data_IF_142093681879
#
_entry.id   IF_142093681879
#
_cell.length_a   1.000
_cell.length_b   1.000
_cell.length_c   1.000
_cell.angle_alpha   90.00
_cell.angle_beta   90.00
_cell.angle_gamma   90.00
#
_symmetry.space_group_name_H-M   'P 1'
#
loop_
_entity.id
_entity.type
_entity.pdbx_description
1 polymer ?
#
# COMPACT_ATOMS: atom_id res chain seq x y z
N UNK A 1 22.78 -7.00 -5.19
CA UNK A 1 23.14 -6.23 -3.77
C UNK A 1 23.55 -4.94 -4.13
N UNK A 2 24.49 -5.17 -4.87
CA UNK A 2 24.73 -3.20 -5.12
C UNK A 2 24.06 -2.26 -5.53
N UNK A 3 22.69 -2.74 -6.69
CA UNK A 3 21.93 -1.41 -6.94
C UNK A 3 20.89 -1.11 -5.81
N UNK A 4 20.84 -1.87 -5.07
CA UNK A 4 19.83 -2.10 -3.46
C UNK A 4 20.31 -0.88 -3.13
N UNK A 5 21.84 -1.57 -2.79
CA UNK A 5 22.38 -0.12 -1.92
C UNK A 5 23.07 1.12 -2.15
N UNK A 6 22.72 1.32 -3.71
CA UNK A 6 22.45 2.53 -4.22
C UNK A 6 21.33 3.11 -4.33
N UNK A 7 20.23 2.75 -4.41
CA UNK A 7 19.21 2.99 -4.18
C UNK A 7 18.22 3.88 -2.71
N UNK A 8 19.34 2.38 -1.75
CA UNK A 8 18.93 3.02 -0.44
C UNK A 8 20.29 4.74 -0.14
N UNK A 9 20.99 4.17 -0.27
CA UNK A 9 21.99 5.85 -0.18
C UNK A 9 21.16 6.59 -0.92
N UNK A 10 20.89 6.94 -2.14
CA UNK A 10 19.81 8.00 -2.89
C UNK A 10 18.73 7.92 -1.99
N UNK A 11 17.62 7.41 -1.18
CA UNK A 11 16.44 7.13 -0.24
C UNK A 11 17.31 8.30 0.70
N UNK A 12 17.93 7.80 1.00
CA UNK A 12 18.49 8.16 2.70
C UNK A 12 19.33 9.90 2.06
N UNK A 13 19.99 10.09 1.69
CA UNK A 13 20.12 11.22 1.04
C UNK A 13 18.95 12.01 0.71
N UNK A 14 17.92 11.38 0.14
CA UNK A 14 16.54 12.27 0.05
C UNK A 14 15.89 12.35 1.44
N UNK A 15 16.18 11.84 2.17
CA UNK A 15 15.26 12.48 3.09
C UNK A 15 16.28 13.10 4.58
N UNK A 16 17.34 12.98 4.23
CA UNK A 16 18.04 13.70 4.84
C UNK A 16 18.17 15.77 4.33
N UNK A 17 18.12 15.63 3.26
CA UNK A 17 17.45 17.00 2.48
C UNK A 17 17.01 17.23 3.12
N UNK A 18 15.62 16.76 3.46
CA UNK A 18 14.12 17.10 4.02
C UNK A 18 14.49 17.44 5.14
N UNK A 19 14.89 16.80 6.17
CA UNK A 19 15.44 16.97 7.45
C UNK A 19 16.23 15.87 8.12
N UNK A 20 17.36 16.31 9.13
CA UNK A 20 17.91 15.35 9.82
C UNK A 20 17.63 14.91 10.94
N UNK A 21 16.09 14.92 11.62
CA UNK A 21 15.13 14.83 12.83
C UNK A 21 14.50 13.44 11.93
N UNK A 22 14.52 12.20 12.50
CA UNK A 22 13.60 11.54 11.81
C UNK A 22 12.44 11.62 12.32
N UNK A 23 11.60 12.15 13.36
CA UNK A 23 10.22 12.55 13.25
C UNK A 23 10.00 13.66 12.05
N UNK A 24 10.71 14.61 11.88
CA UNK A 24 10.49 14.90 11.26
C UNK A 24 9.90 14.36 9.61
N UNK A 25 11.14 13.61 9.40
CA UNK A 25 10.90 12.46 8.06
C UNK A 25 9.47 11.83 8.52
N UNK A 26 9.46 11.02 9.28
CA UNK A 26 7.83 10.00 9.22
C UNK A 26 7.07 11.41 9.08
N UNK A 27 6.61 12.49 9.58
CA UNK A 27 5.10 13.52 9.00
C UNK A 27 5.33 13.47 7.28
N UNK A 28 6.42 13.52 6.84
CA UNK A 28 6.73 13.91 5.71
C UNK A 28 6.19 12.46 4.75
N UNK A 29 6.75 11.92 5.40
CA UNK A 29 6.42 10.45 4.61
C UNK A 29 4.45 10.22 4.79
N UNK A 30 4.13 10.26 5.88
CA UNK A 30 2.14 10.35 6.09
C UNK A 30 2.12 11.45 5.29
N UNK A 31 2.55 12.22 5.16
CA UNK A 31 2.17 13.54 4.07
C UNK A 31 2.13 13.16 2.79
N UNK A 32 2.78 12.27 2.70
CA UNK A 32 3.29 12.15 0.89
C UNK A 32 2.17 11.19 0.58
N UNK A 33 1.95 9.90 1.80
CA UNK A 33 0.63 8.73 1.51
C UNK A 33 -0.49 9.33 1.46
N UNK A 34 -0.68 10.50 2.30
CA UNK A 34 -2.37 11.20 2.24
C UNK A 34 -2.08 11.96 0.96
N UNK A 35 -1.19 12.77 0.61
CA UNK A 35 -1.42 13.15 -0.50
C UNK A 35 -1.90 12.00 -1.71
N UNK A 36 -1.21 11.05 -2.33
CA UNK A 36 -1.73 10.44 -3.06
C UNK A 36 -3.04 9.15 -2.91
N UNK A 37 -3.35 9.51 -1.52
CA UNK A 37 -4.73 9.14 -1.12
C UNK A 37 -5.92 10.12 -1.57
N UNK A 38 -5.54 11.36 -1.31
CA UNK A 38 -6.07 12.36 -1.32
C UNK A 38 -7.02 12.59 -3.08
N UNK A 39 -5.97 12.30 -3.78
CA UNK A 39 -6.45 12.25 -5.06
C UNK A 39 -7.69 11.24 -5.10
N UNK A 40 -8.17 10.32 -4.44
CA UNK A 40 -9.48 9.45 -3.86
C UNK A 40 -10.37 10.11 -3.37
N UNK A 41 -10.18 11.20 -2.42
CA UNK A 41 -10.45 11.82 -1.66
C UNK A 41 -10.76 10.90 -0.35
N UNK A 42 -9.41 10.02 -0.22
CA UNK A 42 -8.72 9.15 0.98
C UNK A 42 -7.91 9.79 2.01
N UNK A 43 -8.08 11.09 2.17
CA UNK A 43 -6.53 12.01 3.22
C UNK A 43 -6.75 11.75 4.31
N UNK A 44 -7.01 10.54 5.16
CA UNK A 44 -7.31 9.70 6.55
C UNK A 44 -6.25 10.98 7.14
N UNK A 45 -4.99 11.34 7.33
CA UNK A 45 -4.23 11.86 7.80
C UNK A 45 -4.24 13.26 8.03
N UNK A 46 -5.40 13.72 7.31
CA UNK A 46 -5.52 14.88 7.30
C UNK A 46 -6.67 15.12 8.73
N UNK A 47 -6.36 16.54 9.60
CA UNK A 47 -6.88 16.16 10.85
C UNK A 47 -8.32 17.18 10.07
N UNK A 48 -9.33 16.79 10.34
CA UNK A 48 -10.82 16.97 10.14
C UNK A 48 -11.11 16.25 8.89
N UNK A 49 -10.97 15.16 8.43
CA UNK A 49 -11.00 14.65 7.53
C UNK A 49 -12.57 13.68 7.44
N UNK A 50 -13.25 13.79 6.71
CA UNK A 50 -14.92 13.34 6.73
C UNK A 50 -14.77 12.26 5.32
N UNK A 51 -15.35 10.78 5.78
CA UNK A 51 -15.56 10.16 4.78
C UNK A 51 -17.37 10.52 4.15
N UNK A 52 -17.68 11.68 4.12
CA UNK A 52 -18.50 12.36 3.13
C UNK A 52 -17.87 13.67 1.64
N UNK A 53 -16.59 13.39 1.91
CA UNK A 53 -15.81 14.22 0.57
C UNK A 53 -16.57 14.32 -0.76
N UNK A 54 -16.66 14.57 -1.80
CA UNK A 54 -17.77 15.10 -3.02
C UNK A 54 -16.84 14.39 -3.66
N UNK A 55 -15.24 14.50 -3.48
CA UNK A 55 -14.47 13.36 -4.20
C UNK A 55 -14.43 11.74 -4.00
N UNK A 56 -14.80 11.40 -3.05
CA UNK A 56 -14.76 10.38 -2.45
C UNK A 56 -16.19 9.45 -3.13
N UNK A 57 -17.21 10.50 -2.83
CA UNK A 57 -18.69 9.89 -3.45
C UNK A 57 -18.46 9.79 -5.10
N UNK A 58 -18.05 10.58 -5.67
CA UNK A 58 -17.42 10.47 -6.98
C UNK A 58 -16.78 9.45 -7.55
N UNK A 59 -15.86 9.04 -6.77
CA UNK A 59 -14.78 8.39 -6.91
C UNK A 59 -15.75 6.60 -6.34
N UNK A 60 -16.51 6.44 -6.24
CA UNK A 60 -17.84 5.41 -5.46
C UNK A 60 -18.50 5.34 -5.95
N UNK A 61 -19.10 6.22 -7.00
CA UNK A 61 -20.16 6.37 -7.58
C UNK A 61 -19.39 5.66 -9.46
N UNK A 62 -18.23 6.02 -9.39
CA UNK A 62 -17.66 5.62 -10.46
C UNK A 62 -17.29 3.98 -10.62
N UNK A 63 -16.83 3.28 -9.58
CA UNK A 63 -16.57 2.35 -9.39
C UNK A 63 -17.72 1.47 -9.25
N UNK A 64 -18.85 1.64 -9.00
CA UNK A 64 -20.37 1.34 -8.75
C UNK A 64 -20.50 1.51 -10.28
N UNK A 65 -20.68 2.51 -11.29
CA UNK A 65 -20.90 2.06 -12.55
C UNK A 65 -19.48 1.16 -13.81
N UNK A 66 -18.29 1.38 -12.91
CA UNK A 66 -17.01 0.67 -13.25
C UNK A 66 -17.74 -1.12 -13.34
N UNK A 67 -18.02 -0.82 -12.01
CA UNK A 67 -18.57 -2.61 -11.89
C UNK A 67 -19.57 -2.97 -12.63
N UNK A 68 -20.85 -2.23 -12.81
CA UNK A 68 -21.80 -2.44 -13.90
C UNK A 68 -21.70 -2.46 -15.36
N UNK A 69 -20.28 -2.05 -15.85
CA UNK A 69 -19.65 -2.00 -17.60
C UNK A 69 -19.08 -3.52 -17.29
N UNK A 70 -17.99 -3.53 -16.41
CA UNK A 70 -17.20 -5.07 -16.45
C UNK A 70 -18.25 -6.01 -16.10
N UNK A 71 -19.36 -6.19 -15.76
CA UNK A 71 -20.19 -7.50 -15.61
C UNK A 71 -21.07 -7.37 -16.91
N UNK A 72 -20.99 -6.03 -17.61
CA UNK A 72 -22.10 -6.46 -19.11
C UNK A 72 -21.27 -6.85 -19.55
N UNK A 73 -19.95 -6.38 -20.35
CA UNK A 73 -18.84 -7.21 -20.35
C UNK A 73 -18.47 -8.59 -20.62
N UNK A 74 -18.68 -9.00 -19.36
CA UNK A 74 -18.22 -10.17 -18.86
C UNK A 74 -19.47 -11.44 -19.41
N UNK A 75 -20.89 -10.88 -19.20
CA UNK A 75 -22.15 -11.22 -19.99
C UNK A 75 -21.94 -11.55 -21.76
N UNK A 76 -21.32 -10.30 -21.70
CA UNK A 76 -21.31 -10.37 -23.37
C UNK A 76 -20.25 -11.22 -24.00
N UNK A 77 -18.98 -11.32 -23.45
CA UNK A 77 -17.94 -12.48 -23.68
C UNK A 77 -17.96 -13.76 -23.67
N UNK A 78 -19.42 -14.24 -22.77
CA UNK A 78 -20.00 -15.28 -22.47
C UNK A 78 -20.01 -16.26 -23.60
N UNK A 79 -18.79 -17.13 -23.78
CA UNK A 79 -18.61 -18.07 -25.21
C UNK A 79 -17.52 -17.71 -25.46
N UNK A 80 -16.45 -16.72 -25.49
CA UNK A 80 -15.34 -16.47 -25.91
C UNK A 80 -14.33 -16.89 -25.04
N UNK A 81 -13.44 -18.00 -24.21
CA UNK A 81 -13.12 -17.97 -23.07
C UNK A 81 -11.88 -17.14 -22.88
N UNK A 82 -11.20 -16.58 -23.71
CA UNK A 82 -9.84 -15.58 -23.69
C UNK A 82 -10.65 -14.10 -23.09
N UNK A 83 -11.92 -13.88 -24.07
CA UNK A 83 -12.59 -12.70 -23.78
C UNK A 83 -12.99 -12.10 -22.25
N UNK A 84 -13.94 -13.57 -21.57
CA UNK A 84 -14.38 -13.50 -20.57
C UNK A 84 -13.21 -13.70 -19.47
N UNK A 85 -12.26 -14.64 -19.79
CA UNK A 85 -10.93 -14.05 -18.82
C UNK A 85 -10.28 -12.88 -18.53
N UNK A 86 -10.03 -11.89 -19.65
CA UNK A 86 -9.56 -10.91 -19.39
C UNK A 86 -10.87 -9.89 -18.85
N UNK A 87 -12.11 -9.91 -19.35
CA UNK A 87 -13.10 -9.17 -18.63
C UNK A 87 -13.31 -9.81 -16.35
N UNK A 88 -12.81 -11.18 -16.81
CA UNK A 88 -12.92 -11.58 -15.36
C UNK A 88 -12.07 -10.98 -14.68
N UNK A 89 -10.96 -11.01 -15.09
CA UNK A 89 -9.53 -10.37 -14.13
C UNK A 89 -9.90 -8.89 -13.96
N UNK A 90 -10.85 -8.13 -14.35
CA UNK A 90 -10.60 -6.89 -14.22
C UNK A 90 -12.11 -6.23 -13.24
N UNK A 91 -12.54 -7.23 -13.54
CA UNK A 91 -13.68 -7.19 -12.08
C UNK A 91 -13.36 -7.63 -10.78
N UNK A 92 -11.95 -8.82 -11.13
CA UNK A 92 -11.24 -8.94 -9.72
C UNK A 92 -10.70 -8.01 -9.32
N UNK A 93 -10.14 -6.70 -10.12
CA UNK A 93 -9.48 -5.47 -9.81
C UNK A 93 -10.58 -4.57 -9.01
N UNK A 94 -11.77 -4.44 -9.43
CA UNK A 94 -13.09 -3.52 -9.06
C UNK A 94 -13.19 -4.49 -7.47
N UNK A 95 -13.18 -6.00 -7.40
CA UNK A 95 -13.38 -6.27 -6.17
C UNK A 95 -12.14 -5.88 -5.11
N UNK A 96 -10.84 -6.04 -5.54
CA UNK A 96 -9.42 -4.99 -4.63
C UNK A 96 -9.96 -3.49 -4.24
N UNK A 97 -10.50 -2.93 -5.35
CA UNK A 97 -10.40 -1.54 -5.03
C UNK A 97 -11.84 -1.21 -4.17
N UNK A 98 -12.46 -1.68 -3.79
CA UNK A 98 -13.71 -2.14 -3.14
C UNK A 98 -13.51 -2.15 -1.61
N UNK A 99 -12.33 -3.12 -1.57
CA UNK A 99 -11.94 -4.04 -0.02
C UNK A 99 -11.05 -3.06 0.48
N UNK A 100 -10.37 -2.06 -0.40
CA UNK A 100 -9.28 -1.40 0.61
C UNK A 100 -10.08 -0.05 0.67
N UNK A 101 -11.16 0.33 -0.32
CA UNK A 101 -11.95 1.55 0.34
C UNK A 101 -12.22 1.11 1.52
N UNK A 102 -13.44 -0.11 1.12
CA UNK A 102 -14.03 -0.11 2.81
C UNK A 102 -13.15 -0.45 3.82
N UNK A 103 -12.29 -0.76 3.83
CA UNK A 103 -11.02 -1.05 4.99
C UNK A 103 -10.60 0.97 5.46
N UNK A 104 -10.18 1.05 4.55
CA UNK A 104 -9.36 2.55 5.07
C UNK A 104 -10.82 3.97 5.28
N UNK A 105 -12.01 3.41 4.95
CA UNK A 105 -13.27 4.24 5.33
C UNK A 105 -13.80 3.84 6.65
N UNK A 106 -14.06 2.79 6.58
CA UNK A 106 -14.48 2.19 8.08
C UNK A 106 -14.08 2.29 8.93
N UNK A 107 -12.46 1.65 9.30
CA UNK A 107 -11.73 1.31 10.36
C UNK A 107 -10.73 2.97 10.66
N UNK A 108 -11.47 4.10 9.52
CA UNK A 108 -10.15 4.96 9.81
C UNK A 108 -10.11 5.52 11.49
N UNK A 109 -10.78 5.28 12.20
CA UNK A 109 -10.79 5.86 13.67
C UNK A 109 -9.45 4.82 14.34
N UNK A 110 -9.41 3.68 13.89
CA UNK A 110 -8.02 2.64 13.98
C UNK A 110 -7.17 3.11 13.51
N UNK A 111 -6.82 3.34 12.42
CA UNK A 111 -5.91 4.23 11.47
C UNK A 111 -5.70 4.96 11.92
N UNK A 112 -5.90 6.05 12.68
CA UNK A 112 -5.61 7.31 13.30
C UNK A 112 -5.01 7.06 14.43
N UNK A 113 -5.83 6.10 15.49
CA UNK A 113 -5.22 5.17 16.80
C UNK A 113 -3.83 4.95 16.70
N UNK A 114 -3.34 4.12 15.40
CA UNK A 114 -2.42 3.39 15.49
C UNK A 114 -1.41 4.39 14.94
N UNK A 115 -1.48 5.21 14.04
CA UNK A 115 -0.75 6.25 13.62
C UNK A 115 -0.48 7.19 14.34
N UNK A 116 -1.32 7.56 15.72
CA UNK A 116 -1.26 8.46 17.00
C UNK A 116 -0.04 7.45 17.91
N UNK A 117 -0.70 6.27 18.06
CA UNK A 117 0.56 5.91 19.01
C UNK A 117 2.11 5.38 18.11
N UNK A 118 2.08 5.53 16.76
CA UNK A 118 3.77 5.43 16.45
C UNK A 118 3.99 7.03 16.39
N UNK A 119 3.58 8.55 16.27
CA UNK A 119 4.20 9.26 16.76
C UNK A 119 4.62 9.25 18.30
N UNK A 120 3.78 8.89 19.57
CA UNK A 120 4.07 9.06 20.80
C UNK A 120 5.20 8.35 20.68
N UNK A 121 5.32 7.03 20.30
CA UNK A 121 6.32 6.01 19.79
C UNK A 121 7.46 6.79 19.41
N UNK A 122 7.59 7.37 18.85
CA UNK A 122 8.77 8.52 17.81
C UNK A 122 9.39 9.20 18.91
N UNK A 123 8.23 10.07 19.58
CA UNK A 123 8.72 10.97 21.05
C UNK A 123 9.06 10.65 22.19
N UNK A 124 8.83 9.62 22.23
CA UNK A 124 9.49 8.49 23.48
C UNK A 124 11.03 8.21 23.40
N UNK A 125 11.66 7.46 22.23
CA UNK A 125 12.91 7.12 21.79
C UNK A 125 13.44 8.47 21.14
N UNK A 126 14.11 9.23 22.17
CA UNK A 126 14.78 10.64 21.88
C UNK A 126 15.82 11.00 22.78
N UNK A 127 16.65 11.16 21.74
CA UNK A 127 18.36 11.73 22.57
C UNK A 127 19.44 10.37 22.36
N UNK A 128 19.09 9.37 21.83
CA UNK A 128 20.14 8.16 21.95
C UNK A 128 20.39 7.80 20.28
N UNK A 129 22.21 7.85 19.67
CA UNK A 129 22.46 8.26 19.02
C UNK A 129 21.79 6.55 18.12
N UNK A 130 21.83 5.25 19.09
CA UNK A 130 21.97 3.88 18.66
C UNK A 130 20.45 3.95 18.11
N UNK A 131 19.04 4.61 18.90
CA UNK A 131 17.72 4.59 18.87
C UNK A 131 17.39 5.40 17.36
N UNK A 132 18.27 6.60 17.58
CA UNK A 132 17.65 7.41 16.18
C UNK A 132 18.23 6.53 15.15
N UNK A 133 19.57 6.05 15.22
CA UNK A 133 19.26 5.25 13.87
C UNK A 133 18.65 4.36 13.38
N UNK A 134 18.25 3.60 14.30
CA UNK A 134 17.29 2.49 13.74
C UNK A 134 15.62 3.19 13.61
N UNK A 135 15.44 4.07 13.83
CA UNK A 135 14.23 5.19 13.19
C UNK A 135 14.46 5.58 12.23
N UNK A 136 15.70 5.90 11.95
CA UNK A 136 16.22 6.16 10.62
C UNK A 136 16.46 5.12 9.37
N UNK A 137 16.92 3.64 9.97
CA UNK A 137 16.68 2.86 9.09
C UNK A 137 15.20 2.23 8.85
N UNK A 138 14.63 2.62 9.46
CA UNK A 138 13.15 2.22 9.49
C UNK A 138 12.19 3.06 8.26
N UNK A 139 12.50 4.54 8.64
CA UNK A 139 12.32 5.42 7.72
C UNK A 139 12.42 5.45 6.43
N UNK A 140 13.89 5.03 6.17
CA UNK A 140 14.52 4.64 5.10
C UNK A 140 13.88 3.51 4.49
N UNK A 141 13.64 1.96 5.15
CA UNK A 141 13.09 0.96 4.36
C UNK A 141 12.07 1.50 4.12
N UNK A 142 11.14 2.28 4.82
CA UNK A 142 9.45 2.35 4.43
C UNK A 142 9.21 2.95 2.96
N UNK A 143 10.53 4.02 3.25
CA UNK A 143 10.59 5.10 1.83
C UNK A 143 10.65 4.53 0.69
N UNK A 144 11.55 3.46 0.90
CA UNK A 144 12.14 2.69 -0.31
C UNK A 144 11.18 1.64 -0.70
N UNK A 145 10.60 1.17 -0.08
CA UNK A 145 9.63 -0.10 -0.02
C UNK A 145 8.25 1.10 -0.75
N UNK A 146 8.36 1.58 0.03
CA UNK A 146 7.00 2.82 -0.82
C UNK A 146 6.70 3.19 -2.73
N UNK A 147 8.61 3.34 -2.51
CA UNK A 147 9.16 4.03 -3.86
C UNK A 147 8.89 2.75 -4.72
N UNK A 148 9.80 1.52 -4.57
CA UNK A 148 10.14 0.71 -5.66
C UNK A 148 8.33 0.14 -5.94
N UNK A 149 7.55 0.30 -4.68
CA UNK A 149 6.50 -0.69 -5.11
C UNK A 149 5.10 0.38 -5.62
N UNK A 150 5.17 1.47 -5.66
CA UNK A 150 4.78 3.02 -6.40
C UNK A 150 5.33 2.66 -7.99
N UNK A 151 6.80 2.27 -8.38
CA UNK A 151 7.42 2.19 -9.32
C UNK A 151 6.93 0.68 -10.31
N UNK A 152 6.68 -0.07 -9.66
CA UNK A 152 6.55 -1.74 -10.40
C UNK A 152 4.56 -1.19 -10.56
N UNK A 153 3.83 -0.95 -9.31
CA UNK A 153 2.57 -1.08 -9.85
C UNK A 153 2.68 0.19 -10.95
N UNK A 154 3.18 1.34 -11.45
CA UNK A 154 2.85 1.82 -12.02
C UNK A 154 3.37 1.49 -13.73
N UNK A 155 4.39 0.76 -13.47
CA UNK A 155 4.93 0.74 -14.78
C UNK A 155 4.77 -0.83 -15.90
N UNK A 156 3.61 -1.51 -14.58
CA UNK A 156 2.93 -2.78 -15.49
C UNK A 156 1.61 -2.10 -16.11
N UNK A 157 0.55 -1.41 -15.83
CA UNK A 157 0.24 -1.07 -16.63
C UNK A 157 0.23 0.18 -17.97
N UNK A 158 1.11 1.03 -17.22
CA UNK A 158 1.89 1.76 -18.42
C UNK A 158 2.83 1.25 -19.75
N UNK A 159 2.71 0.18 -19.53
CA UNK A 159 3.29 -0.44 -20.06
C UNK A 159 2.35 -1.46 -21.35
N UNK A 160 1.08 -2.30 -20.37
CA UNK A 160 -0.34 -2.16 -21.62
C UNK A 160 -0.65 -1.44 -21.97
N UNK A 161 -0.94 -0.01 -21.90
CA UNK A 161 -1.33 0.57 -22.12
C UNK A 161 -0.22 1.40 -23.59
N UNK A 162 1.19 1.17 -23.46
CA UNK A 162 1.77 1.61 -24.81
C UNK A 162 1.75 1.03 -25.44
N UNK A 163 1.93 -0.81 -25.29
CA UNK A 163 1.67 -2.06 -26.03
C UNK A 163 0.62 -2.13 -26.38
N UNK A 164 -0.98 -1.49 -25.78
CA UNK A 164 -2.10 -1.56 -26.87
C UNK A 164 -2.11 -0.22 -27.54
N UNK A 165 -1.58 0.83 -27.72
CA UNK A 165 -1.95 1.81 -28.43
C UNK A 165 -0.60 1.65 -29.57
N UNK A 166 0.18 1.11 -29.35
CA UNK A 166 1.31 0.51 -30.98
C UNK A 166 0.41 -0.19 -31.55
N UNK A 167 -0.10 -1.28 -31.07
CA UNK A 167 -0.85 -2.02 -31.69
C UNK A 167 -1.92 -1.89 -32.56
N UNK A 168 -2.96 -0.49 -32.13
CA UNK A 168 -3.63 -0.21 -32.29
C UNK A 168 -3.01 0.78 -33.66
N UNK A 169 -1.98 1.62 -33.59
CA UNK A 169 -1.37 2.54 -34.92
C UNK A 169 -1.09 1.27 -35.76
N UNK A 170 -0.78 0.24 -35.51
CA UNK A 170 0.07 -0.72 -36.81
C UNK A 170 -0.87 -1.67 -37.34
N UNK A 171 -1.77 -2.20 -36.53
CA UNK A 171 -2.73 -3.66 -37.22
C UNK A 171 -4.14 -3.43 -37.05
N UNK A 172 -4.76 -3.12 -35.76
CA UNK A 172 -6.07 -2.84 -35.30
C UNK A 172 -6.64 -2.84 -34.03
N UNK A 173 -7.91 -1.91 -33.59
CA UNK A 173 -7.80 -1.07 -32.46
C UNK A 173 -7.83 -2.27 -31.22
N UNK A 174 -7.19 -2.09 -30.51
CA UNK A 174 -6.89 -3.28 -29.42
C UNK A 174 -7.38 -2.43 -27.94
N UNK A 175 -8.03 -2.52 -27.26
CA UNK A 175 -7.81 -1.91 -25.90
C UNK A 175 -6.64 -2.45 -24.72
N UNK A 176 -5.93 -2.11 -23.65
CA UNK A 176 -5.53 -2.71 -22.90
C UNK A 176 -5.70 -3.74 -22.19
N UNK A 177 -7.78 -3.54 -21.67
CA UNK A 177 -8.41 -4.76 -20.69
C UNK A 177 -9.27 -4.99 -21.48
N UNK A 178 -10.10 -6.02 -21.42
CA UNK A 178 -10.91 -6.93 -22.06
C UNK A 178 -12.49 -6.37 -21.97
N UNK A 179 -12.88 -5.17 -21.07
CA UNK A 179 -14.23 -4.55 -21.07
C UNK A 179 -14.10 -3.12 -21.85
N UNK A 180 -15.48 -3.12 -22.34
CA UNK A 180 -15.55 -2.01 -23.49
C UNK A 180 -17.21 -1.15 -22.00
N UNK A 181 -17.05 0.17 -22.79
CA UNK A 181 -18.76 0.92 -22.50
C UNK A 181 -19.73 0.50 -23.09
N UNK A 182 -20.37 -0.05 -22.38
CA UNK A 182 -21.90 -0.53 -23.17
C UNK A 182 -22.48 0.73 -24.31
N UNK A 183 -22.67 0.33 -25.52
CA UNK A 183 -23.29 1.16 -26.36
C UNK A 183 -22.37 1.97 -27.22
N UNK A 184 -21.03 2.10 -26.79
CA UNK A 184 -20.32 2.95 -28.05
C UNK A 184 -19.32 2.36 -29.00
N UNK A 185 -19.14 1.05 -28.32
CA UNK A 185 -18.78 0.10 -29.43
C UNK A 185 -16.62 -0.02 -29.38
N UNK A 186 -16.29 -0.10 -30.28
CA UNK A 186 -14.71 -0.24 -30.41
C UNK A 186 -14.15 -0.03 -32.26
N UNK A 187 -15.04 -0.15 -32.79
CA UNK A 187 -14.94 -0.61 -34.21
C UNK A 187 -14.60 0.75 -34.96
N UNK A 188 -15.09 2.05 -34.36
CA UNK A 188 -15.16 3.42 -34.61
C UNK A 188 -13.77 4.04 -34.00
N UNK A 189 -13.13 5.13 -34.58
CA UNK A 189 -12.18 5.87 -33.66
C UNK A 189 -12.60 6.37 -32.43
N UNK A 190 -13.94 7.20 -32.73
CA UNK A 190 -14.46 7.61 -31.51
C UNK A 190 -14.79 6.59 -30.34
N UNK A 191 -15.40 5.38 -30.62
CA UNK A 191 -15.74 4.58 -29.74
C UNK A 191 -14.24 4.11 -28.89
N UNK A 192 -13.55 3.68 -29.48
CA UNK A 192 -11.84 3.35 -29.05
C UNK A 192 -11.47 4.21 -28.39
N UNK A 193 -11.23 5.94 -28.81
CA UNK A 193 -10.98 6.91 -27.83
C UNK A 193 -11.24 6.83 -26.69
N UNK A 194 -12.59 6.80 -26.85
CA UNK A 194 -13.25 7.21 -25.25
C UNK A 194 -13.68 5.78 -24.70
N UNK A 195 -13.34 4.29 -25.00
CA UNK A 195 -12.62 3.25 -24.26
C UNK A 195 -11.68 3.76 -23.69
N UNK A 196 -10.86 3.74 -24.48
CA UNK A 196 -9.16 3.98 -23.95
C UNK A 196 -8.88 4.74 -23.23
N UNK A 197 -9.59 6.01 -23.15
CA UNK A 197 -9.61 7.19 -22.36
C UNK A 197 -9.94 6.75 -20.73
N UNK A 198 -11.15 6.13 -21.02
CA UNK A 198 -11.73 5.88 -19.64
C UNK A 198 -10.82 4.68 -18.99
N UNK A 199 -10.48 3.68 -19.50
CA UNK A 199 -9.58 2.37 -19.05
C UNK A 199 -8.45 2.74 -18.59
N UNK A 200 -8.14 4.22 -19.22
CA UNK A 200 -6.72 4.67 -18.77
C UNK A 200 -7.17 5.59 -17.05
N UNK A 201 -8.02 6.00 -17.05
CA UNK A 201 -8.82 6.93 -15.99
C UNK A 201 -8.87 5.66 -15.17
N UNK A 202 -9.72 4.65 -14.99
CA UNK A 202 -10.01 3.92 -14.22
C UNK A 202 -8.40 2.88 -13.61
N UNK A 203 -7.50 2.76 -14.33
CA UNK A 203 -6.28 2.13 -13.96
C UNK A 203 -5.45 3.41 -13.34
N UNK A 204 -5.57 4.21 -13.61
CA UNK A 204 -4.99 5.96 -13.07
C UNK A 204 -5.73 5.55 -11.38
N UNK A 205 -6.84 5.76 -11.20
CA UNK A 205 -7.42 5.80 -9.91
C UNK A 205 -7.14 4.81 -8.88
N UNK A 206 -7.36 3.57 -9.95
CA UNK A 206 -6.79 2.09 -9.34
C UNK A 206 -5.12 1.85 -8.90
N UNK A 207 -4.51 2.49 -9.61
CA UNK A 207 -2.76 2.94 -9.04
C UNK A 207 -2.95 3.75 -7.79
N UNK A 208 -3.77 4.69 -8.03
CA UNK A 208 -2.92 5.37 -6.92
C UNK A 208 -3.41 4.90 -5.70
N UNK A 209 -4.93 4.70 -5.52
CA UNK A 209 -5.23 3.53 -4.21
C UNK A 209 -5.00 2.28 -4.13
N UNK A 210 -3.63 1.83 -4.40
CA UNK A 210 -3.46 0.83 -4.32
C UNK A 210 -1.68 0.88 -3.82
N UNK A 211 -0.91 2.40 -4.22
CA UNK A 211 0.29 3.26 -3.98
C UNK A 211 -0.04 3.54 -2.61
N UNK A 212 -1.46 4.32 -2.08
CA UNK A 212 -1.66 5.15 -0.89
C UNK A 212 -1.82 3.70 0.00
N UNK A 213 -2.96 2.47 0.04
CA UNK A 213 -3.12 1.71 0.68
C UNK A 213 -2.00 0.60 1.20
N UNK A 214 -0.81 0.76 -0.06
CA UNK A 214 -0.04 -0.46 0.65
C UNK A 214 0.91 0.05 1.41
N UNK A 215 1.38 1.37 0.97
CA UNK A 215 2.75 2.60 1.80
C UNK A 215 2.10 2.85 2.48
N UNK A 216 0.92 2.93 3.27
CA UNK A 216 0.40 2.80 4.46
C UNK A 216 0.52 1.47 5.06
N UNK A 217 0.10 0.87 4.82
CA UNK A 217 0.20 -0.60 5.39
C UNK A 217 2.19 -0.86 5.84
N UNK A 218 2.65 -0.62 4.71
CA UNK A 218 4.23 -0.72 4.54
C UNK A 218 4.76 0.30 5.85
N UNK A 219 4.37 1.19 6.59
CA UNK A 219 4.42 2.17 7.06
C UNK A 219 4.18 1.74 8.57
N UNK A 220 2.94 1.08 8.49
CA UNK A 220 2.45 0.62 10.29
C UNK A 220 3.29 -1.08 10.14
N UNK A 221 3.63 -1.83 9.76
CA UNK A 221 3.89 -2.65 9.76
C UNK A 221 6.15 -2.56 9.92
N UNK A 222 6.65 -1.62 9.48
CA UNK A 222 7.91 -1.33 9.67
C UNK A 222 8.33 -0.97 10.86
N UNK A 223 6.76 0.02 11.11
CA UNK A 223 6.69 0.59 12.73
C UNK A 223 6.89 -1.06 13.93
N UNK A 224 5.74 -2.34 13.34
CA UNK A 224 6.37 -2.87 14.47
C UNK A 224 7.20 -3.41 14.49
N UNK A 225 8.31 -3.43 13.28
CA UNK A 225 9.39 -4.22 13.07
C UNK A 225 10.19 -3.14 13.69
N UNK A 226 10.50 -2.02 13.90
CA UNK A 226 10.82 -0.83 14.65
C UNK A 226 10.16 -1.16 16.09
N UNK A 227 9.35 -1.16 16.55
CA UNK A 227 9.09 -1.74 17.85
C UNK A 227 9.96 -2.99 18.58
N UNK A 228 10.26 -4.34 17.75
CA UNK A 228 10.90 -5.34 18.14
C UNK A 228 12.52 -4.77 17.95
N UNK A 229 12.51 -3.93 17.49
CA UNK A 229 14.62 -3.78 17.26
C UNK A 229 14.54 -3.17 18.12
N UNK A 230 13.90 -2.00 19.06
CA UNK A 230 13.91 -0.94 20.00
C UNK A 230 14.46 -2.04 21.51
N UNK A 231 12.93 -3.05 21.63
CA UNK A 231 12.81 -3.68 22.76
C UNK A 231 14.18 -5.03 22.51
N UNK A 232 14.96 -5.30 21.21
CA UNK A 232 16.70 -5.68 21.62
C UNK A 232 17.62 -5.12 21.22
N UNK A 233 17.46 -3.71 22.00
CA UNK A 233 18.24 -2.71 22.11
C UNK A 233 18.49 -2.94 23.53
N UNK A 234 16.87 -2.40 23.88
CA UNK A 234 16.76 -2.00 25.20
C UNK A 234 17.52 -3.88 26.20
N UNK A 235 16.82 -5.16 25.85
CA UNK A 235 17.42 -6.19 25.96
C UNK A 235 19.30 -6.36 25.97
N UNK A 236 19.16 -6.10 24.92
CA UNK A 236 21.11 -5.83 24.91
C UNK A 236 21.95 -4.95 26.08
N UNK A 237 21.30 -4.08 26.34
CA UNK A 237 21.68 -3.26 26.96
C UNK A 237 21.33 -3.31 29.02
N UNK A 238 20.27 -4.02 29.01
CA UNK A 238 19.86 -4.76 30.12
C UNK A 238 21.44 -5.91 30.59
N UNK A 239 21.32 -6.90 29.64
CA UNK A 239 22.33 -7.71 29.40
C UNK A 239 23.98 -7.03 29.90
N UNK A 240 23.87 -5.90 29.45
CA UNK A 240 25.37 -5.73 29.95
C UNK A 240 25.74 -5.42 30.78
N UNK A 241 24.27 -4.57 31.61
CA UNK A 241 24.00 -3.74 33.25
C UNK A 241 24.20 -5.61 33.76
N UNK A 242 23.55 -6.30 33.63
CA UNK A 242 23.35 -7.48 34.31
C UNK A 242 24.91 -7.90 34.34
N UNK A 243 25.35 -7.82 33.74
CA UNK A 243 26.96 -8.34 33.15
C UNK A 243 27.97 -7.59 34.52
N UNK A 244 28.05 -6.39 34.32
CA UNK A 244 28.42 -5.60 35.33
C UNK A 244 28.04 -5.27 36.05
N UNK A 245 27.13 -6.02 37.24
CA UNK A 245 26.70 -5.91 38.12
C UNK A 245 26.93 -7.00 39.43
N UNK A 246 28.35 -6.92 39.33
CA UNK A 246 28.93 -8.14 40.06
C UNK A 246 29.20 -7.56 41.68
N UNK A 247 28.56 -6.73 41.94
CA UNK A 247 28.39 -5.96 43.54
C UNK A 247 26.74 -6.34 43.88
N UNK A 248 26.54 -6.38 43.02
CA UNK A 248 24.47 -6.04 43.02
C UNK A 248 23.90 -4.89 43.57
N UNK A 249 24.63 -3.95 43.62
CA UNK A 249 24.21 -2.58 43.55
C UNK A 249 23.09 -2.04 42.33
N UNK A 250 23.41 -2.14 41.62
CA UNK A 250 22.26 -2.14 40.17
C UNK A 250 21.52 -2.95 40.02
N UNK A 251 20.65 -4.10 41.25
CA UNK A 251 20.00 -5.21 41.05
C UNK A 251 18.31 -4.25 41.30
N UNK A 252 17.86 -3.13 41.83
CA UNK A 252 17.01 -2.26 41.61
C UNK A 252 16.73 -1.79 40.15
N UNK A 253 17.54 -1.08 39.27
CA UNK A 253 17.48 -0.79 38.06
C UNK A 253 17.32 -1.80 37.45
N UNK A 254 17.67 -2.91 37.00
CA UNK A 254 17.78 -4.35 36.55
C UNK A 254 16.26 -5.01 36.28
N UNK A 255 15.74 -4.62 37.50
CA UNK A 255 14.54 -5.29 37.76
C UNK A 255 13.36 -3.95 37.11
N UNK A 256 13.84 -2.70 37.48
CA UNK A 256 12.45 -1.73 36.80
C UNK A 256 13.27 -1.71 35.31
N UNK A 257 14.34 -1.35 34.42
CA UNK A 257 14.28 -1.80 33.30
C UNK A 257 13.76 -3.41 32.85
N UNK A 258 13.77 -4.40 33.36
CA UNK A 258 12.82 -5.30 33.19
C UNK A 258 11.48 -5.25 33.04
N UNK A 259 10.78 -4.71 33.95
CA UNK A 259 9.23 -4.19 33.79
C UNK A 259 9.32 -3.41 33.00
N UNK A 260 9.58 -2.26 32.37
CA UNK A 260 9.42 -1.39 31.16
C UNK A 260 9.65 -2.27 30.07
N UNK A 261 10.92 -3.05 30.02
CA UNK A 261 10.67 -3.96 28.89
C UNK A 261 9.60 -5.03 27.89
N UNK A 262 8.98 -5.81 29.63
CA UNK A 262 7.86 -6.32 29.62
C UNK A 262 6.47 -5.19 29.45
N UNK A 263 6.51 -4.03 29.68
CA UNK A 263 5.42 -3.28 29.50
C UNK A 263 5.55 -2.72 27.73
N UNK A 264 6.86 -2.49 27.08
CA UNK A 264 6.75 -2.20 25.99
C UNK A 264 6.16 -3.54 24.80
N UNK A 265 6.65 -4.65 25.27
CA UNK A 265 6.64 -5.67 24.82
C UNK A 265 5.16 -6.44 24.84
N UNK A 266 4.44 -5.88 25.80
CA UNK A 266 2.64 -5.72 26.05
C UNK A 266 2.16 -4.44 24.49
N UNK A 267 2.59 -3.45 24.71
CA UNK A 267 2.17 -2.78 23.59
C UNK A 267 2.05 -2.96 22.71
N UNK A 268 3.43 -3.76 22.36
CA UNK A 268 3.64 -4.36 20.58
C UNK A 268 2.81 -5.55 20.41
N UNK A 269 2.64 -6.33 21.03
CA UNK A 269 1.66 -7.46 20.73
C UNK A 269 0.38 -6.35 20.30
N UNK A 270 -0.12 -5.79 21.34
CA UNK A 270 -1.62 -4.92 21.09
C UNK A 270 -1.61 -4.04 19.54
N UNK A 271 -0.27 -3.31 19.68
CA UNK A 271 0.24 -2.63 18.35
C UNK A 271 -0.11 -4.08 17.05
N UNK A 272 0.36 -4.83 17.57
CA UNK A 272 0.46 -5.90 16.18
C UNK A 272 -1.08 -6.62 15.64
N UNK A 273 -2.25 -7.46 16.90
CA UNK A 273 -3.18 -7.71 16.90
C UNK A 273 -4.20 -6.60 16.03
N UNK A 274 -3.90 -5.14 16.47
CA UNK A 274 -4.77 -4.06 15.93
C UNK A 274 -4.53 -4.29 14.75
N UNK A 275 -2.87 -4.17 14.08
CA UNK A 275 -2.60 -4.02 12.76
C UNK A 275 -3.00 -5.60 12.52
N UNK A 276 -3.03 -6.34 12.47
CA UNK A 276 -3.38 -7.76 12.12
C UNK A 276 -5.19 -7.56 11.63
N UNK A 277 -5.72 -6.83 12.74
CA UNK A 277 -7.17 -6.67 13.11
C UNK A 277 -7.89 -6.00 11.65
N UNK A 278 -7.02 -4.79 11.68
CA UNK A 278 -7.08 -3.63 10.45
C UNK A 278 -7.28 -4.62 9.05
N UNK A 279 -6.66 -5.34 8.43
CA UNK A 279 -6.18 -5.92 7.68
C UNK A 279 -6.65 -7.45 7.04
N UNK A 280 -7.27 -7.75 8.22
CA UNK A 280 -7.18 -9.32 7.97
C UNK A 280 -8.37 -9.72 6.89
N UNK A 281 -9.37 -8.79 6.83
CA UNK A 281 -10.14 -9.17 5.60
C UNK A 281 -9.76 -8.74 4.27
N UNK A 282 -8.73 -7.54 4.30
CA UNK A 282 -8.02 -7.01 3.30
C UNK A 282 -7.21 -8.07 2.62
N UNK A 283 -6.50 -8.87 3.36
CA UNK A 283 -5.52 -9.79 2.73
C UNK A 283 -6.42 -10.81 2.53
N UNK A 284 -7.61 -11.49 2.94
CA UNK A 284 -7.85 -12.15 2.74
C UNK A 284 -8.54 -12.36 1.16
N UNK A 285 -9.46 -11.26 1.12
CA UNK A 285 -10.10 -10.61 -0.69
C UNK A 285 -8.95 -10.26 -1.27
N UNK A 286 -8.30 -9.32 -1.29
CA UNK A 286 -6.89 -9.35 -2.01
C UNK A 286 -6.49 -10.39 -3.11
N UNK A 287 -6.29 -11.27 -1.74
CA UNK A 287 -5.38 -12.48 -1.89
C UNK A 287 -6.10 -13.63 -2.85
N UNK A 288 -7.24 -13.61 -2.36
CA UNK A 288 -8.46 -14.67 -3.38
C UNK A 288 -8.31 -13.70 -4.48
N UNK A 289 -8.25 -12.53 -4.76
CA UNK A 289 -8.65 -11.91 -6.35
C UNK A 289 -7.31 -12.29 -6.79
N UNK A 290 -6.20 -12.21 -6.54
CA UNK A 290 -4.94 -12.29 -7.10
C UNK A 290 -4.87 -14.01 -7.39
N UNK A 291 -5.23 -15.06 -6.47
CA UNK A 291 -5.42 -15.91 -6.85
C UNK A 291 -5.83 -16.10 -8.23
N UNK A 292 -7.52 -15.74 -7.82
CA UNK A 292 -8.06 -15.75 -8.94
C UNK A 292 -7.80 -15.44 -10.59
N UNK A 293 -7.15 -14.58 -10.53
CA UNK A 293 -6.27 -13.73 -11.78
C UNK A 293 -5.08 -14.51 -11.94
N UNK A 294 -5.02 -15.15 -11.40
CA UNK A 294 -3.15 -15.73 -11.38
C UNK A 294 -4.08 -17.32 -12.38
N UNK A 295 -4.66 -17.92 -11.86
CA UNK A 295 -5.76 -18.98 -12.25
C UNK A 295 -6.31 -18.18 -13.77
N UNK A 296 -7.06 -17.12 -13.72
CA UNK A 296 -7.21 -16.63 -15.19
C UNK A 296 -6.05 -16.50 -16.57
N UNK A 297 -5.08 -16.10 -15.69
CA UNK A 297 -4.18 -15.62 -16.95
C UNK A 297 -3.30 -17.22 -17.37
N UNK A 298 -2.76 -18.39 -16.17
CA UNK A 298 -2.58 -19.48 -16.79
C UNK A 298 -3.84 -20.02 -17.38
N UNK A 299 -4.93 -19.98 -17.58
CA UNK A 299 -6.32 -20.27 -18.67
C UNK A 299 -5.50 -19.43 -20.33
N UNK A 300 -5.50 -18.10 -19.65
CA UNK A 300 -5.13 -17.57 -21.22
C UNK A 300 -4.03 -17.98 -22.13
N UNK A 301 -3.13 -18.16 -21.02
CA UNK A 301 -1.71 -18.27 -21.58
C UNK A 301 -1.96 -19.95 -22.23
N UNK A 302 -2.17 -21.13 -21.71
CA UNK A 302 -2.67 -22.04 -22.52
C UNK A 302 -3.20 -22.32 -23.46
N UNK A 303 -4.16 -21.24 -23.80
CA UNK A 303 -5.34 -21.34 -24.70
C UNK A 303 -4.85 -20.47 -25.66
N UNK A 304 -4.04 -19.97 -25.79
CA UNK A 304 -3.64 -18.96 -26.81
C UNK A 304 -2.17 -19.77 -27.25
N UNK A 305 -1.60 -20.58 -26.44
CA UNK A 305 -0.51 -21.71 -26.91
C UNK A 305 -1.01 -22.56 -27.62
N UNK A 306 -2.20 -23.14 -27.82
CA UNK A 306 -2.43 -24.75 -28.05
C UNK A 306 -3.61 -24.56 -29.29
#
# INVERSE_FOLDING_TARGET
MYYLEQLRALVRRYLERRSPDPRIQHTFIVQSINRVGGMLGIDIFTPGYSSTNLLLRMVLLNTFTFFWINLYSLTTTYGNLVDFMYSFETLLYVGIACIKMYVFIKNKTLILQMHQYMIDFFDHFHGDREQDELLERTLNNTTLLSSLFAVCSSSAPGLLFVGSLLWSIAVEYVLPFGFFIPTVGMDTLQGYTLNYGFQMLETTLMVIGIISSESAFFMFQQNACLQVDMLRLQLRRLSELSAANGDGSSTKEIRTRIQTIIQHHVEHLDYSKSMCSLFELHFFIVFGCIFFQLVSNVVVIVSITY
#
